data_IF_899549550277
#
_entry.id   IF_899549550277
#
_cell.length_a   1.000
_cell.length_b   1.000
_cell.length_c   1.000
_cell.angle_alpha   90.00
_cell.angle_beta   90.00
_cell.angle_gamma   90.00
#
_symmetry.space_group_name_H-M   'P 1'
#
loop_
_entity.id
_entity.type
_entity.pdbx_description
1 polymer ?
#
# COMPACT_ATOMS: atom_id res chain seq x y z
N UNK A 1 -7.29 -15.56 9.11
CA UNK A 1 -5.94 -15.87 8.86
C UNK A 1 -5.77 -17.05 8.29
N UNK A 2 -6.13 -16.87 6.76
CA UNK A 2 -6.27 -18.20 5.85
C UNK A 2 -4.94 -18.51 5.19
N UNK A 3 -3.93 -17.74 5.58
CA UNK A 3 -2.28 -17.66 5.14
C UNK A 3 -1.22 -17.38 6.79
N UNK A 4 -2.25 -18.02 8.10
CA UNK A 4 -1.39 -17.93 9.02
C UNK A 4 -0.97 -16.71 9.52
N UNK A 5 -1.17 -15.65 9.15
CA UNK A 5 -0.90 -14.15 9.53
C UNK A 5 -1.89 -13.26 10.30
N UNK A 6 -1.71 -13.33 11.86
CA UNK A 6 -2.94 -12.49 12.79
C UNK A 6 -1.81 -11.38 12.86
N UNK A 7 -3.05 -10.79 13.95
CA UNK A 7 -2.78 -9.17 14.13
C UNK A 7 -1.48 -8.34 14.11
N UNK A 8 -0.47 -9.57 15.20
CA UNK A 8 0.67 -8.82 15.18
C UNK A 8 1.73 -9.45 14.26
N UNK A 9 1.68 -10.28 12.84
CA UNK A 9 2.30 -10.25 11.97
C UNK A 9 2.23 -9.40 10.68
N UNK A 10 0.80 -8.52 10.70
CA UNK A 10 0.76 -7.29 10.06
C UNK A 10 1.10 -6.24 10.03
N UNK A 11 2.09 -6.10 11.38
CA UNK A 11 2.48 -4.71 11.94
C UNK A 11 4.57 -4.87 12.28
N UNK A 12 4.71 -3.50 12.22
CA UNK A 12 6.35 -3.74 12.23
C UNK A 12 6.30 -2.80 13.40
N UNK A 13 6.48 -2.63 14.92
CA UNK A 13 6.55 -1.67 16.19
C UNK A 13 8.15 -1.25 15.94
N UNK A 14 7.43 0.56 15.69
CA UNK A 14 9.25 0.79 15.55
C UNK A 14 8.45 2.29 16.58
N UNK A 15 9.84 2.12 17.28
CA UNK A 15 9.91 3.64 18.58
C UNK A 15 10.55 4.48 17.72
N UNK A 16 9.59 5.77 18.18
CA UNK A 16 10.45 6.75 17.19
C UNK A 16 9.98 8.19 18.41
N UNK A 17 11.41 8.88 18.62
CA UNK A 17 10.98 10.23 19.55
C UNK A 17 10.40 11.19 18.49
N UNK A 18 10.06 12.97 18.92
CA UNK A 18 9.44 13.19 18.33
C UNK A 18 9.95 13.82 16.56
N UNK A 19 11.18 13.98 16.92
CA UNK A 19 12.36 14.48 15.78
C UNK A 19 12.62 13.47 14.67
N UNK A 20 12.56 12.27 14.92
CA UNK A 20 12.53 10.98 14.34
C UNK A 20 11.01 10.71 13.67
N UNK A 21 9.98 10.96 13.59
CA UNK A 21 8.58 10.99 13.50
C UNK A 21 8.26 11.81 12.59
N UNK A 22 8.80 12.90 13.05
CA UNK A 22 8.74 14.31 11.92
C UNK A 22 9.77 14.04 10.64
N UNK A 23 10.72 13.12 10.75
CA UNK A 23 11.31 12.86 9.39
C UNK A 23 10.91 11.88 8.43
N UNK A 24 10.10 10.78 8.91
CA UNK A 24 9.27 10.36 8.52
C UNK A 24 8.17 10.13 7.43
N UNK A 25 8.27 9.92 6.18
CA UNK A 25 7.46 9.95 5.26
C UNK A 25 6.01 10.50 5.49
N UNK A 26 5.66 11.48 5.53
CA UNK A 26 4.38 11.96 5.95
C UNK A 26 3.16 11.66 5.11
N UNK A 27 3.14 10.66 3.98
CA UNK A 27 2.41 9.61 3.10
C UNK A 27 2.61 8.68 3.60
N UNK A 28 3.57 8.55 4.76
CA UNK A 28 3.47 6.79 5.03
C UNK A 28 2.30 6.50 6.44
N UNK A 29 1.85 7.69 7.08
CA UNK A 29 1.29 7.95 8.34
C UNK A 29 0.18 7.62 8.00
N UNK A 30 -1.18 7.42 8.72
CA UNK A 30 -2.49 6.47 8.62
C UNK A 30 -3.26 7.85 9.35
N UNK A 31 -4.21 8.40 8.33
CA UNK A 31 -5.29 9.18 8.90
C UNK A 31 -6.51 9.06 8.30
N UNK A 32 -7.97 9.85 8.63
CA UNK A 32 -8.96 9.43 7.93
C UNK A 32 -8.73 9.74 6.52
N UNK A 33 -8.44 10.72 5.86
CA UNK A 33 -8.68 11.03 4.50
C UNK A 33 -7.31 10.24 4.15
N UNK A 34 -6.58 9.35 4.42
CA UNK A 34 -5.88 8.50 3.82
C UNK A 34 -6.35 6.79 3.73
N UNK A 35 -7.43 6.64 5.02
CA UNK A 35 -7.94 6.05 5.00
C UNK A 35 -9.29 5.65 3.98
N UNK A 36 -9.56 7.09 3.58
CA UNK A 36 -10.70 6.98 2.39
C UNK A 36 -9.60 6.29 1.21
N UNK A 37 -8.79 7.40 0.98
CA UNK A 37 -7.96 6.83 -0.37
C UNK A 37 -7.32 5.74 -0.63
N UNK A 38 -7.03 5.28 0.30
CA UNK A 38 -6.41 3.80 0.27
C UNK A 38 -7.85 2.67 -0.01
N UNK A 39 -9.07 2.74 0.94
CA UNK A 39 -9.69 2.18 0.42
C UNK A 39 -10.55 2.03 -0.79
N UNK A 40 -10.45 2.90 -1.12
CA UNK A 40 -11.10 3.68 -2.89
C UNK A 40 -9.97 2.99 -4.05
N UNK A 41 -8.87 2.99 -3.63
CA UNK A 41 -7.94 2.90 -4.78
C UNK A 41 -8.20 1.13 -4.47
N UNK A 42 -8.22 0.23 -3.08
CA UNK A 42 -8.68 -0.56 -3.10
C UNK A 42 -10.06 -1.50 -3.88
N UNK A 43 -11.15 -0.46 -3.81
CA UNK A 43 -12.32 -1.12 -4.58
C UNK A 43 -12.34 -1.15 -6.13
N UNK A 44 -11.27 -0.05 -5.75
CA UNK A 44 -10.94 0.11 -7.80
C UNK A 44 -9.96 -0.92 -8.48
N UNK A 45 -8.99 -1.62 -7.44
CA UNK A 45 -8.30 -2.43 -8.12
C UNK A 45 -7.88 -3.82 -8.13
N UNK A 46 -8.61 -4.22 -6.79
CA UNK A 46 -8.46 -5.52 -6.18
C UNK A 46 -9.83 -6.21 -6.94
N UNK A 47 -9.23 -7.34 -7.63
CA UNK A 47 -10.40 -8.64 -7.56
C UNK A 47 -10.66 -9.08 -6.21
N UNK A 48 -12.24 -9.46 -6.63
CA UNK A 48 -13.01 -10.41 -5.44
C UNK A 48 -12.69 -11.38 -5.35
N UNK A 49 -12.14 -12.08 -6.00
CA UNK A 49 -11.57 -13.26 -6.37
C UNK A 49 -9.97 -13.70 -7.42
N UNK A 50 -9.37 -14.16 -6.88
CA UNK A 50 -8.25 -14.37 -7.35
C UNK A 50 -7.91 -16.23 -7.37
N UNK A 51 -7.63 -16.87 -7.92
CA UNK A 51 -7.40 -18.52 -8.36
C UNK A 51 -5.57 -18.17 -8.74
N UNK A 52 -4.68 -19.16 -8.48
CA UNK A 52 -3.44 -19.67 -9.05
C UNK A 52 -3.02 -19.68 -10.48
N UNK A 53 -4.26 -20.05 -10.92
CA UNK A 53 -4.27 -20.21 -12.89
C UNK A 53 -4.81 -18.40 -13.20
N UNK A 54 -4.78 -17.67 -12.74
CA UNK A 54 -5.16 -16.59 -12.85
C UNK A 54 -3.61 -15.49 -13.01
N UNK A 55 -2.75 -16.19 -12.04
CA UNK A 55 -1.34 -15.37 -12.26
C UNK A 55 -0.87 -15.61 -13.66
N UNK A 56 -1.07 -16.53 -14.22
CA UNK A 56 -0.56 -16.46 -15.62
C UNK A 56 -0.79 -15.61 -16.81
N UNK A 57 -2.35 -15.00 -16.24
CA UNK A 57 -3.23 -14.30 -17.20
C UNK A 57 -2.45 -12.99 -17.58
N UNK A 58 -1.64 -12.29 -18.58
CA UNK A 58 -0.70 -11.21 -18.70
C UNK A 58 -1.71 -9.77 -18.45
N UNK A 59 -2.69 -9.90 -18.25
CA UNK A 59 -3.28 -8.52 -18.30
C UNK A 59 -3.62 -8.42 -16.74
N UNK A 60 -3.78 -9.71 -15.70
CA UNK A 60 -3.59 -9.08 -14.49
C UNK A 60 -1.86 -8.85 -14.14
N UNK A 61 -1.10 -8.96 -14.37
CA UNK A 61 0.06 -8.18 -14.71
C UNK A 61 0.29 -6.41 -14.66
N UNK A 62 -0.68 -6.41 -16.06
CA UNK A 62 -0.70 -4.78 -16.18
C UNK A 62 -1.69 -4.19 -15.15
N UNK A 63 -2.75 -4.60 -14.55
CA UNK A 63 -3.48 -3.90 -13.84
C UNK A 63 -2.71 -4.18 -12.03
N UNK A 64 -1.98 -4.57 -11.97
CA UNK A 64 -1.17 -4.71 -10.68
C UNK A 64 0.19 -3.26 -10.78
N UNK A 65 0.81 -3.45 -11.94
CA UNK A 65 1.87 -2.35 -12.26
C UNK A 65 0.82 -0.84 -12.04
N UNK A 66 -0.39 -0.97 -13.30
CA UNK A 66 -1.38 0.14 -13.00
C UNK A 66 -0.89 0.90 -11.55
N UNK A 67 -1.84 -0.38 -11.18
CA UNK A 67 -2.48 -0.09 -9.31
C UNK A 67 -1.33 0.42 -8.45
N UNK A 68 -0.36 -0.12 -9.18
CA UNK A 68 1.52 0.00 -7.91
C UNK A 68 1.83 1.77 -8.31
N UNK A 69 1.79 1.91 -9.81
CA UNK A 69 1.84 3.73 -10.53
C UNK A 69 0.97 4.86 -9.88
N UNK A 70 -0.38 4.05 -9.87
CA UNK A 70 -1.26 5.24 -9.00
C UNK A 70 -1.18 5.38 -7.99
N UNK A 71 -0.93 4.16 -7.22
CA UNK A 71 -0.43 4.42 -5.29
C UNK A 71 0.89 5.06 -5.28
N UNK A 72 1.84 4.93 -5.83
CA UNK A 72 3.24 5.29 -5.58
C UNK A 72 3.58 6.51 -6.45
N UNK A 73 2.66 7.37 -7.08
CA UNK A 73 2.87 8.31 -8.02
C UNK A 73 3.13 9.53 -6.95
N UNK A 74 3.92 10.21 -6.79
CA UNK A 74 3.89 11.30 -5.49
C UNK A 74 3.77 12.63 -6.12
N UNK A 75 3.58 13.35 -5.59
CA UNK A 75 3.17 15.12 -5.77
C UNK A 75 4.38 15.69 -5.39
N UNK A 76 5.05 14.67 -4.88
CA UNK A 76 6.23 15.92 -4.01
C UNK A 76 7.64 15.52 -4.68
N UNK A 77 8.20 16.81 -4.93
CA UNK A 77 9.80 16.25 -5.63
C UNK A 77 10.67 15.54 -5.37
N UNK A 78 11.17 14.43 -5.19
CA UNK A 78 12.13 13.70 -4.95
C UNK A 78 13.11 14.70 -4.70
N UNK A 79 13.61 14.92 -3.24
CA UNK A 79 14.31 15.30 -2.11
C UNK A 79 15.73 14.56 -2.97
N UNK A 80 16.50 14.95 -3.94
CA UNK A 80 17.61 15.28 -4.86
C UNK A 80 18.72 14.24 -3.34
N UNK A 81 19.00 13.92 -3.74
CA UNK A 81 20.92 13.32 -3.00
C UNK A 81 21.86 14.61 -4.04
#
# INVERSE_FOLDING_TARGET
>A
MRNGGGPACLRLRVVLNEAERQAVNAHSLMNDERYQQLTAWVEKHYRDRLHARDLADPQLLREVYQALDELTADPAPRRGL
#
